data_IF_344093684058
#
_entry.id   IF_344093684058
#
_cell.length_a   1.000
_cell.length_b   1.000
_cell.length_c   1.000
_cell.angle_alpha   90.00
_cell.angle_beta   90.00
_cell.angle_gamma   90.00
#
_symmetry.space_group_name_H-M   'P 1'
#
loop_
_entity.id
_entity.type
_entity.pdbx_description
1 polymer ?
#
# COMPACT_ATOMS: atom_id res chain seq x y z
N UNK A 1 14.54 -5.65 -6.51
CA UNK A 1 14.90 -6.21 -5.52
C UNK A 1 13.96 -5.28 -4.23
N UNK A 2 14.35 -4.25 -4.02
CA UNK A 2 14.18 -3.20 -2.86
C UNK A 2 12.94 -2.88 -2.87
N UNK A 3 11.94 -2.90 -4.31
CA UNK A 3 10.44 -2.61 -4.16
C UNK A 3 10.07 -4.25 -4.32
N UNK A 4 10.66 -5.10 -4.27
CA UNK A 4 9.78 -6.49 -4.04
C UNK A 4 9.82 -6.45 -2.20
N UNK A 5 10.85 -5.93 -1.61
CA UNK A 5 10.97 -5.90 -0.42
C UNK A 5 10.16 -5.27 0.00
N UNK A 6 9.72 -3.80 -0.23
CA UNK A 6 8.69 -2.87 0.16
C UNK A 6 7.06 -3.41 -0.10
N UNK A 7 7.24 -4.63 -0.85
CA UNK A 7 5.41 -5.27 -1.34
C UNK A 7 5.93 -6.05 -0.15
N UNK A 8 6.95 -6.94 0.30
CA UNK A 8 6.72 -8.50 0.94
C UNK A 8 6.54 -7.51 2.53
N UNK A 9 6.86 -6.32 3.16
CA UNK A 9 6.83 -5.75 4.16
C UNK A 9 4.81 -5.14 4.39
N UNK A 10 5.11 -4.54 3.08
CA UNK A 10 3.60 -4.51 2.72
C UNK A 10 2.32 -5.13 3.01
N UNK A 11 2.58 -6.30 2.41
CA UNK A 11 1.77 -7.41 2.28
C UNK A 11 1.84 -8.12 3.97
N UNK A 12 3.03 -7.94 4.91
CA UNK A 12 3.57 -9.07 6.08
C UNK A 12 2.65 -8.09 6.87
N UNK A 13 2.94 -6.78 6.96
CA UNK A 13 1.73 -5.82 8.03
C UNK A 13 0.35 -6.12 7.51
N UNK A 14 -0.22 -6.30 6.57
CA UNK A 14 -1.49 -6.17 6.36
C UNK A 14 -1.84 -7.95 7.34
N UNK A 15 -0.95 -8.90 6.87
CA UNK A 15 -1.38 -10.10 7.55
C UNK A 15 -1.26 -10.25 9.03
N UNK A 16 -0.18 -9.50 9.62
CA UNK A 16 -0.25 -9.15 11.17
C UNK A 16 -0.94 -8.55 11.71
N UNK A 17 -1.73 -7.42 10.69
CA UNK A 17 -3.38 -6.88 11.73
C UNK A 17 -4.51 -7.51 10.98
N UNK A 18 -4.93 -8.24 10.19
CA UNK A 18 -5.56 -9.54 10.06
C UNK A 18 -5.94 -10.32 11.34
N UNK A 19 -4.21 -10.75 11.86
CA UNK A 19 -4.20 -12.16 12.62
C UNK A 19 -4.53 -11.28 13.83
N UNK A 20 -4.12 -9.74 14.28
CA UNK A 20 -4.27 -9.39 15.41
C UNK A 20 -5.72 -8.61 15.68
N UNK A 21 -6.91 -8.97 14.66
CA UNK A 21 -7.98 -8.70 15.10
C UNK A 21 -8.84 -9.86 15.25
N UNK A 22 -8.41 -10.98 15.00
CA UNK A 22 -9.03 -12.53 14.86
C UNK A 22 -8.82 -12.85 16.50
N UNK A 23 -7.82 -12.55 17.42
CA UNK A 23 -7.20 -12.77 18.43
C UNK A 23 -7.66 -12.00 19.57
N UNK A 24 -7.89 -12.30 21.13
CA UNK A 24 -8.29 -11.26 21.72
C UNK A 24 -7.28 -11.40 22.77
N UNK A 25 -6.20 -10.42 23.05
CA UNK A 25 -5.22 -9.75 24.30
C UNK A 25 -4.33 -8.94 24.10
N UNK A 26 -3.53 -8.83 25.41
CA UNK A 26 -2.60 -7.63 25.31
C UNK A 26 -1.32 -7.83 24.53
N UNK A 27 -1.19 -8.74 24.12
CA UNK A 27 0.25 -8.22 22.84
C UNK A 27 -0.33 -8.11 21.36
N UNK A 28 -2.10 -7.87 21.65
CA UNK A 28 -2.43 -7.52 20.51
C UNK A 28 -2.84 -5.85 19.98
N UNK A 29 -2.62 -5.04 21.16
CA UNK A 29 -3.12 -3.82 21.40
C UNK A 29 -1.33 -3.36 20.90
N UNK A 30 -0.60 -3.79 21.01
CA UNK A 30 0.96 -3.77 20.82
C UNK A 30 1.16 -4.12 19.23
N UNK A 31 0.42 -4.98 18.90
CA UNK A 31 0.64 -5.32 17.23
C UNK A 31 -0.05 -3.99 16.36
N UNK A 32 -1.04 -4.01 17.10
CA UNK A 32 -2.27 -2.83 16.63
C UNK A 32 -1.59 -1.37 16.46
N UNK A 33 -0.30 -1.25 17.46
CA UNK A 33 0.47 0.19 17.14
C UNK A 33 1.28 0.20 16.34
N UNK A 34 2.00 -1.23 15.97
CA UNK A 34 3.35 -1.82 15.02
C UNK A 34 2.56 -1.81 13.18
N UNK A 35 0.97 -2.23 13.25
CA UNK A 35 0.31 -2.65 12.21
C UNK A 35 -0.92 -1.52 12.27
N UNK A 36 -0.67 -0.55 11.64
CA UNK A 36 -2.40 0.22 11.82
C UNK A 36 -2.90 -0.28 10.02
N UNK A 37 -4.03 0.01 10.32
CA UNK A 37 -4.98 -0.40 9.12
C UNK A 37 -4.58 -0.10 8.06
N UNK A 38 -4.19 -0.71 7.27
CA UNK A 38 -3.45 -0.91 5.73
C UNK A 38 -4.46 -1.58 4.47
N UNK A 39 -5.50 -2.41 4.93
CA UNK A 39 -6.04 -2.86 4.05
C UNK A 39 -7.65 -2.05 4.84
N UNK A 40 -8.44 -1.68 4.19
CA UNK A 40 -10.04 -1.56 5.15
C UNK A 40 -10.46 -3.05 5.13
N UNK A 41 -10.58 -2.64 6.27
CA UNK A 41 -10.99 -4.36 6.99
C UNK A 41 -12.44 -5.18 6.46
N UNK A 42 -13.10 -4.08 5.98
CA UNK A 42 -14.48 -4.34 5.46
C UNK A 42 -14.09 -5.10 4.20
N UNK A 43 -12.97 -5.06 3.27
CA UNK A 43 -12.68 -5.99 2.12
C UNK A 43 -12.14 -7.48 2.19
N UNK A 44 -11.41 -7.53 4.03
CA UNK A 44 -10.68 -9.11 4.17
C UNK A 44 -11.68 -9.47 4.56
N UNK A 45 -12.94 -9.23 4.98
CA UNK A 45 -14.27 -10.24 4.96
C UNK A 45 -15.25 -11.02 3.95
N UNK A 46 -14.62 -10.27 2.41
CA UNK A 46 -15.53 -10.31 1.49
C UNK A 46 -14.94 -11.99 1.12
N UNK A 47 -16.15 -12.18 0.27
CA UNK A 47 -15.59 -14.05 0.15
C UNK A 47 -14.28 -14.40 -1.10
N UNK A 48 -13.98 -14.86 -0.34
CA UNK A 48 -13.23 -15.51 -2.05
C UNK A 48 -13.15 -15.62 -3.44
N UNK A 49 -12.63 -14.77 -4.37
CA UNK A 49 -11.47 -14.10 -4.06
C UNK A 49 -10.75 -12.56 -3.73
N UNK A 50 -11.39 -12.54 -3.30
CA UNK A 50 -11.52 -10.98 -3.31
C UNK A 50 -10.27 -10.47 -2.23
N UNK A 51 -9.93 -10.97 -1.24
CA UNK A 51 -9.22 -10.46 -0.58
C UNK A 51 -7.68 -10.82 -1.26
N UNK A 52 -7.69 -11.83 -1.65
CA UNK A 52 -6.10 -11.92 -2.36
C UNK A 52 -6.27 -10.70 -3.62
N UNK A 53 -6.74 -11.17 -4.39
CA UNK A 53 -6.62 -9.83 -5.35
C UNK A 53 -6.77 -8.46 -5.28
N UNK A 54 -7.61 -7.51 -4.16
CA UNK A 54 -6.82 -7.07 -3.56
C UNK A 54 -5.53 -6.34 -2.72
N UNK A 55 -5.52 -7.78 -1.95
CA UNK A 55 -3.89 -7.20 -1.32
C UNK A 55 -3.16 -7.54 -2.32
N UNK A 56 -2.92 -8.32 -3.96
CA UNK A 56 -1.94 -8.34 -4.44
C UNK A 56 -2.07 -6.96 -5.53
N UNK A 57 -2.89 -6.56 -5.71
CA UNK A 57 -3.39 -5.18 -6.35
C UNK A 57 -2.64 -3.61 -5.49
N UNK A 58 -2.85 -3.87 -4.36
CA UNK A 58 -2.05 -3.03 -3.44
C UNK A 58 -0.58 -3.03 -2.85
N UNK A 59 0.06 -4.43 -3.24
CA UNK A 59 1.21 -4.85 -2.48
C UNK A 59 2.22 -4.31 -4.20
N UNK A 60 1.53 -4.52 -5.55
CA UNK A 60 2.10 -3.93 -7.27
C UNK A 60 2.50 -2.45 -6.91
N UNK A 61 0.92 -1.72 -6.31
CA UNK A 61 1.05 -0.24 -6.12
C UNK A 61 2.11 0.64 -5.37
N UNK A 62 2.40 -0.22 -4.16
CA UNK A 62 3.35 0.20 -3.36
C UNK A 62 4.73 0.08 -4.00
N UNK A 63 5.02 -1.66 -4.63
CA UNK A 63 6.15 -1.63 -5.38
C UNK A 63 6.60 -0.67 -6.66
N UNK A 64 5.19 -0.39 -7.74
CA UNK A 64 5.24 0.25 -8.49
C UNK A 64 5.44 1.55 -8.11
N UNK A 65 5.35 2.58 -7.00
CA UNK A 65 5.75 3.69 -6.55
C UNK A 65 6.75 3.98 -6.46
N UNK A 66 7.16 2.65 -5.45
CA UNK A 66 8.39 2.63 -4.76
C UNK A 66 9.62 2.45 -5.80
N UNK A 67 9.73 1.81 -7.01
CA UNK A 67 10.33 1.87 -7.60
C UNK A 67 10.09 3.36 -8.81
N UNK A 68 9.34 3.57 -9.50
CA UNK A 68 9.46 4.69 -9.69
C UNK A 68 10.08 6.33 -8.99
N UNK A 69 9.90 6.18 -7.47
CA UNK A 69 10.22 6.98 -7.15
C UNK A 69 11.88 6.91 -6.60
N UNK A 70 12.58 5.39 -6.69
CA UNK A 70 13.58 5.49 -7.00
C UNK A 70 14.58 5.82 -8.01
N UNK A 71 14.02 5.14 -9.33
CA UNK A 71 14.40 5.88 -10.52
C UNK A 71 15.05 6.80 -10.64
N UNK A 72 13.75 7.65 -9.88
CA UNK A 72 14.02 9.30 -10.08
C UNK A 72 15.04 9.77 -9.63
N UNK A 73 15.32 9.31 -8.11
CA UNK A 73 15.83 9.66 -7.30
C UNK A 73 17.21 9.33 -7.55
N UNK A 74 17.63 7.99 -8.16
CA UNK A 74 19.11 7.37 -8.21
C UNK A 74 19.22 8.25 -10.31
N UNK A 75 18.63 8.66 -10.87
CA UNK A 75 19.20 9.54 -11.58
C UNK A 75 20.01 11.09 -11.40
N UNK A 76 19.71 11.62 -9.84
CA UNK A 76 20.18 12.47 -9.49
C UNK A 76 21.86 12.76 -8.80
N UNK A 77 22.37 11.45 -8.44
CA UNK A 77 22.88 11.05 -7.63
C UNK A 77 24.33 10.74 -7.05
N UNK A 78 24.79 11.43 -8.29
CA UNK A 78 26.44 10.86 -8.52
C UNK A 78 27.12 11.31 -7.49
N UNK A 79 27.07 12.26 -6.54
CA UNK A 79 27.79 13.11 -5.22
C UNK A 79 27.79 13.24 -3.97
N UNK A 80 25.96 12.40 -3.88
CA UNK A 80 25.35 12.43 -2.74
C UNK A 80 26.24 11.81 -1.58
N UNK A 81 26.37 12.49 -0.41
CA UNK A 81 26.82 11.65 0.83
C UNK A 81 25.72 10.56 1.17
N UNK A 82 26.26 9.57 2.35
CA UNK A 82 26.02 7.98 2.37
C UNK A 82 24.37 8.77 3.40
N UNK A 83 24.28 9.76 3.88
CA UNK A 83 23.14 9.47 4.50
C UNK A 83 21.79 10.39 3.87
N UNK A 84 22.61 11.20 3.29
CA UNK A 84 21.75 11.81 2.33
C UNK A 84 20.91 11.02 0.98
N UNK A 85 21.14 10.33 0.57
CA UNK A 85 21.05 8.74 0.02
C UNK A 85 20.23 8.09 0.91
N UNK A 86 20.52 7.60 2.23
CA UNK A 86 19.68 6.72 3.18
C UNK A 86 18.48 7.87 3.02
N UNK A 87 18.43 8.92 3.25
CA UNK A 87 17.11 9.98 3.54
C UNK A 87 16.14 10.22 2.27
N UNK A 88 17.06 10.01 1.19
CA UNK A 88 16.14 10.12 -0.33
C UNK A 88 15.39 8.70 -0.57
N UNK A 89 15.92 7.53 -0.10
CA UNK A 89 15.26 6.50 -0.45
C UNK A 89 14.49 6.14 0.22
N UNK A 90 14.35 6.34 1.84
CA UNK A 90 13.32 6.72 2.70
C UNK A 90 12.49 7.66 2.20
N UNK A 91 12.72 8.64 1.88
CA UNK A 91 11.41 9.59 1.43
C UNK A 91 10.67 8.91 0.39
N UNK A 92 11.54 8.04 -0.20
CA UNK A 92 10.68 7.62 -1.51
C UNK A 92 9.99 6.36 -0.84
N UNK A 93 10.40 6.24 -0.33
CA UNK A 93 9.39 5.07 0.69
C UNK A 93 7.95 5.71 1.42
N UNK A 94 8.15 6.66 1.91
CA UNK A 94 7.18 7.98 2.80
C UNK A 94 6.33 8.01 1.37
N UNK A 95 6.62 8.50 0.31
CA UNK A 95 6.12 8.70 -0.89
C UNK A 95 5.56 7.86 -1.42
N UNK A 96 5.81 6.62 -1.55
CA UNK A 96 5.18 5.51 -2.18
C UNK A 96 3.74 4.98 -1.38
N UNK A 97 3.61 4.98 -0.33
CA UNK A 97 3.18 4.61 0.84
C UNK A 97 1.85 5.86 0.52
N UNK A 98 2.31 7.25 0.84
CA UNK A 98 1.36 8.07 0.55
C UNK A 98 0.64 7.69 -1.21
N UNK A 99 1.17 7.77 -1.97
CA UNK A 99 0.32 7.43 -3.10
C UNK A 99 -0.60 6.33 -3.23
N UNK A 100 0.16 5.26 -2.80
CA UNK A 100 -0.74 4.18 -2.55
C UNK A 100 -2.54 4.30 -1.61
N UNK A 101 -1.93 4.93 -0.31
CA UNK A 101 -3.04 5.04 0.38
C UNK A 101 -4.42 6.12 0.18
N UNK A 102 -3.31 7.18 -0.84
CA UNK A 102 -4.05 8.03 -2.13
C UNK A 102 -5.42 7.68 -2.76
N UNK A 103 -4.54 6.57 -3.20
CA UNK A 103 -5.90 5.73 -4.29
C UNK A 103 -7.32 5.33 -3.90
N UNK A 104 -7.82 4.42 -2.60
CA UNK A 104 -8.89 4.35 -2.20
C UNK A 104 -9.68 5.82 -1.37
N UNK A 105 -8.83 6.77 -0.72
CA UNK A 105 -9.12 7.72 -0.44
C UNK A 105 -9.66 8.97 -1.83
N UNK A 106 -9.38 8.66 -2.87
CA UNK A 106 -10.12 9.57 -3.89
C UNK A 106 -11.19 8.57 -4.72
N UNK A 107 -11.16 7.29 -4.68
CA UNK A 107 -12.53 6.53 -5.02
C UNK A 107 -13.31 6.72 -4.10
N UNK A 108 -13.48 6.69 -2.41
CA UNK A 108 -14.40 6.72 -1.48
C UNK A 108 -14.68 8.69 -1.35
N UNK A 109 -14.16 9.23 -1.60
CA UNK A 109 -14.07 10.90 -2.14
C UNK A 109 -15.22 11.14 -3.42
N UNK A 110 -14.48 10.81 -4.53
CA UNK A 110 -15.46 10.67 -5.66
C UNK A 110 -16.83 9.84 -5.40
N UNK A 111 -16.68 8.68 -4.90
CA UNK A 111 -18.23 8.04 -4.76
C UNK A 111 -19.00 8.72 -3.94
N UNK A 112 -18.80 9.24 -2.84
CA UNK A 112 -19.55 10.44 -2.49
C UNK A 112 -20.01 11.23 -2.51
N UNK A 113 -19.48 12.64 -3.38
CA UNK A 113 -19.30 13.23 -4.11
C UNK A 113 -20.64 12.52 -5.55
N UNK A 114 -20.76 11.43 -6.25
CA UNK A 114 -21.73 11.17 -6.79
C UNK A 114 -23.12 10.75 -6.51
N UNK A 115 -22.72 10.74 -4.87
CA UNK A 115 -24.14 10.51 -4.45
C UNK A 115 -24.51 11.76 -3.62
N UNK A 116 -24.21 12.83 -3.75
CA UNK A 116 -24.33 13.85 -3.57
C UNK A 116 -24.01 14.27 -2.01
N UNK A 117 -23.14 12.91 -1.27
CA UNK A 117 -22.51 12.96 0.06
C UNK A 117 -21.94 13.98 0.49
N UNK A 118 -21.49 14.47 1.35
CA UNK A 118 -20.41 15.68 2.36
C UNK A 118 -19.33 14.68 2.55
N UNK A 119 -18.17 14.02 1.44
CA UNK A 119 -16.50 13.49 2.33
C UNK A 119 -15.98 13.81 3.76
N UNK A 120 -16.81 13.55 4.73
CA UNK A 120 -16.09 14.22 6.01
C UNK A 120 -15.07 13.17 6.89
N UNK A 121 -14.10 12.69 7.50
CA UNK A 121 -13.97 12.13 8.50
C UNK A 121 -12.90 10.97 7.48
N UNK A 122 -12.54 10.93 6.40
CA UNK A 122 -12.26 10.14 5.43
C UNK A 122 -10.60 10.30 5.17
N UNK A 123 -10.07 11.56 5.43
CA UNK A 123 -9.04 11.85 5.33
C UNK A 123 -8.20 11.05 6.34
N UNK A 124 -8.47 11.41 7.92
CA UNK A 124 -7.25 11.08 8.99
C UNK A 124 -6.75 9.68 8.85
N UNK A 125 -7.58 8.79 8.43
CA UNK A 125 -7.50 6.83 8.55
C UNK A 125 -6.53 6.90 7.25
N UNK A 126 -6.66 7.03 5.78
CA UNK A 126 -5.90 7.21 5.09
C UNK A 126 -4.40 8.07 4.95
N UNK A 127 -4.37 9.26 5.62
CA UNK A 127 -2.94 9.78 5.77
C UNK A 127 -2.67 9.15 6.49
N UNK A 128 -2.96 8.98 8.02
CA UNK A 128 -2.57 8.03 9.67
C UNK A 128 -1.68 6.66 8.77
N UNK A 129 -2.27 6.19 8.36
CA UNK A 129 -1.58 4.58 7.56
C UNK A 129 -0.68 4.92 6.65
N UNK A 130 -1.14 6.18 5.36
CA UNK A 130 0.09 5.91 5.12
C UNK A 130 1.93 6.71 4.98
N UNK A 131 1.40 7.41 5.83
CA UNK A 131 2.43 8.41 6.87
C UNK A 131 2.82 7.28 7.56
N UNK A 132 2.19 6.50 8.88
CA UNK A 132 2.88 5.21 9.41
C UNK A 132 4.07 4.13 8.43
N UNK A 133 3.23 3.81 7.37
CA UNK A 133 4.18 2.86 6.95
C UNK A 133 5.42 3.43 6.01
N UNK A 134 5.14 4.77 5.27
CA UNK A 134 6.18 5.40 5.16
C UNK A 134 7.46 5.69 6.16
N UNK A 135 6.97 6.64 7.12
CA UNK A 135 7.95 6.70 8.37
C UNK A 135 8.04 5.36 9.01
N UNK A 136 7.46 4.61 9.75
CA UNK A 136 7.91 3.91 10.44
C UNK A 136 8.20 1.82 9.64
N UNK A 137 7.80 1.85 8.15
CA UNK A 137 8.71 0.64 7.71
C UNK A 137 9.32 1.00 6.44
N UNK A 138 9.66 2.40 6.22
CA UNK A 138 10.29 2.87 4.49
C UNK A 138 11.58 2.47 5.15
N UNK A 139 12.28 2.29 6.63
CA UNK A 139 13.93 2.61 6.28
C UNK A 139 14.47 1.27 5.77
N UNK A 140 13.56 -0.25 5.85
CA UNK A 140 14.13 -0.99 5.38
C UNK A 140 14.68 -1.51 4.04
N UNK A 141 13.35 -0.89 3.35
CA UNK A 141 13.54 -0.97 1.45
C UNK A 141 14.31 0.34 1.18
N UNK A 142 14.59 1.04 2.05
CA UNK A 142 15.66 2.02 1.94
C UNK A 142 16.72 2.19 2.12
N UNK A 143 17.47 0.96 2.98
CA UNK A 143 18.56 0.68 3.57
C UNK A 143 18.78 -0.78 2.59
N UNK A 144 17.98 -1.56 1.89
CA UNK A 144 17.88 -2.55 1.32
C UNK A 144 18.25 -1.73 -0.26
N UNK A 145 17.66 -0.55 -0.39
CA UNK A 145 17.87 -0.03 -1.62
C UNK A 145 19.45 0.67 -2.10
N UNK A 146 20.05 1.03 -0.65
CA UNK A 146 21.32 1.23 -0.43
C UNK A 146 22.50 0.70 -0.42
N UNK A 147 22.16 -0.62 0.22
CA UNK A 147 23.35 -1.97 0.21
C UNK A 147 23.38 -2.27 -1.56
N UNK A 148 22.34 -2.51 -2.10
CA UNK A 148 21.98 -2.90 -3.13
C UNK A 148 22.39 -1.56 -4.61
N UNK A 149 22.63 -0.52 -3.98
CA UNK A 149 23.16 0.38 -4.79
C UNK A 149 24.80 0.40 -5.38
N UNK A 150 25.16 -0.93 -6.61
CA UNK A 150 26.51 -0.97 -7.00
C UNK A 150 26.41 0.35 -7.78
N UNK A 151 27.69 0.75 -8.20
CA UNK A 151 27.59 1.90 -9.46
C UNK A 151 27.86 1.59 -10.59
N UNK A 152 27.67 0.59 -10.82
CA UNK A 152 27.51 -0.54 -12.23
C UNK A 152 25.84 -0.39 -13.05
N UNK A 153 25.05 -0.10 -12.16
CA UNK A 153 24.13 0.17 -12.84
C UNK A 153 23.42 1.27 -13.64
N UNK A 154 24.30 2.29 -13.87
CA UNK A 154 24.36 3.39 -14.80
C UNK A 154 23.79 3.74 -15.75
N UNK A 155 23.63 2.56 -16.65
CA UNK A 155 23.46 2.54 -18.49
C UNK A 155 22.20 1.88 -18.76
N UNK A 156 21.32 1.23 -17.90
CA UNK A 156 19.95 0.88 -18.13
C UNK A 156 18.97 2.32 -18.05
N UNK A 157 18.20 2.10 -19.49
CA UNK A 157 16.64 3.67 -19.17
C UNK A 157 16.34 3.47 -17.98
N UNK A 158 16.79 4.16 -17.47
CA UNK A 158 16.35 4.84 -16.02
C UNK A 158 14.94 5.30 -16.60
N UNK A 159 14.39 6.24 -17.31
CA UNK A 159 13.40 6.21 -17.36
C UNK A 159 12.28 5.54 -18.06
N UNK A 160 12.96 4.21 -18.74
CA UNK A 160 12.07 3.22 -19.19
C UNK A 160 11.60 2.31 -17.91
N UNK A 161 12.53 2.28 -16.50
CA UNK A 161 12.00 1.59 -15.15
C UNK A 161 10.98 2.99 -14.28
N UNK A 162 11.19 4.68 -14.69
CA UNK A 162 10.46 4.94 -14.03
C UNK A 162 9.04 4.81 -14.55
N UNK A 163 9.01 4.81 -15.83
CA UNK A 163 7.59 4.25 -16.27
C UNK A 163 6.89 3.01 -16.38
N UNK A 164 7.78 2.28 -16.13
CA UNK A 164 7.35 0.89 -15.94
C UNK A 164 7.24 1.05 -14.53
N UNK A 165 7.57 1.41 -13.70
CA UNK A 165 6.78 1.35 -11.99
C UNK A 165 5.80 2.32 -12.29
N UNK A 166 5.83 3.22 -12.66
CA UNK A 166 4.68 4.37 -12.96
C UNK A 166 3.05 3.55 -13.44
N UNK A 167 3.45 3.13 -14.50
CA UNK A 167 2.69 1.66 -15.24
C UNK A 167 2.02 0.80 -14.37
N UNK A 168 2.96 -0.34 -13.67
CA UNK A 168 2.13 -0.95 -12.68
C UNK A 168 1.57 -0.31 -11.10
N UNK A 169 1.95 1.09 -10.91
CA UNK A 169 1.16 1.61 -9.97
C UNK A 169 -0.51 1.70 -10.93
N UNK A 170 -0.41 2.47 -11.73
CA UNK A 170 -1.62 3.03 -12.10
C UNK A 170 -2.61 1.73 -12.45
N UNK A 171 -1.96 0.73 -13.17
CA UNK A 171 -2.40 -0.44 -13.54
C UNK A 171 -3.51 -1.08 -11.89
N UNK A 172 -2.65 -1.33 -11.24
CA UNK A 172 -2.49 -1.89 -9.75
C UNK A 172 -3.75 -1.04 -9.01
N UNK A 173 -4.08 0.75 -9.05
CA UNK A 173 -4.77 1.64 -8.53
C UNK A 173 -5.96 1.13 -9.15
N UNK A 174 -6.25 1.06 -10.94
CA UNK A 174 -7.26 1.01 -11.29
C UNK A 174 -7.41 -0.14 -11.13
N UNK A 175 -7.18 -1.22 -10.92
CA UNK A 175 -7.51 -2.64 -10.41
C UNK A 175 -8.23 -2.87 -9.50
N UNK A 176 -8.01 -2.00 -8.37
CA UNK A 176 -8.35 -2.07 -7.02
C UNK A 176 -9.49 -0.97 -7.12
N UNK A 177 -9.56 0.18 -7.76
CA UNK A 177 -10.86 0.48 -7.74
C UNK A 177 -11.69 -0.12 -8.59
N UNK A 178 -11.44 -1.21 -9.67
CA UNK A 178 -12.45 -1.76 -10.04
C UNK A 178 -13.34 -2.56 -9.35
N UNK A 179 -12.21 -3.57 -8.32
CA UNK A 179 -12.14 -4.82 -7.83
C UNK A 179 -13.20 -4.35 -6.56
N UNK A 180 -12.73 -3.32 -6.28
CA UNK A 180 -13.43 -2.64 -4.74
C UNK A 180 -15.03 -2.85 -4.69
N UNK A 181 -15.60 -2.25 -5.95
CA UNK A 181 -16.98 -2.59 -5.86
C UNK A 181 -17.86 -3.45 -6.11
N UNK A 182 -16.86 -4.42 -7.14
CA UNK A 182 -17.10 -5.92 -7.37
C UNK A 182 -16.74 -6.33 -5.58
N UNK A 183 -16.08 -6.63 -5.23
CA UNK A 183 -16.01 -7.48 -3.76
C UNK A 183 -17.01 -7.21 -2.69
N UNK A 184 -17.37 -5.43 -2.62
CA UNK A 184 -18.90 -5.37 -2.07
C UNK A 184 -19.73 -5.94 -2.16
N UNK A 185 -20.05 -5.95 -3.38
CA UNK A 185 -21.80 -6.51 -4.21
C UNK A 185 -21.46 -7.92 -3.91
N UNK A 186 -20.41 -8.45 -3.44
CA UNK A 186 -20.41 -9.87 -3.54
C UNK A 186 -20.80 -10.37 -1.89
N UNK A 187 -20.31 -9.69 -0.81
CA UNK A 187 -20.20 -9.29 0.67
C UNK A 187 -21.74 -8.92 0.73
N UNK A 188 -22.40 -8.30 0.14
CA UNK A 188 -23.78 -7.62 0.33
C UNK A 188 -24.60 -8.99 -0.03
N UNK A 189 -24.36 -9.99 -0.94
CA UNK A 189 -25.12 -11.02 -1.56
C UNK A 189 -24.86 -12.24 -0.65
N UNK A 190 -23.64 -12.36 0.48
CA UNK A 190 -23.08 -13.44 0.57
C UNK A 190 -23.59 -13.26 2.53
N UNK A 191 -24.63 -11.91 2.85
CA UNK A 191 -24.70 -11.51 3.85
C UNK A 191 -26.60 -12.18 3.62
N UNK A 192 -27.30 -11.67 2.73
CA UNK A 192 -28.22 -12.12 2.26
C UNK A 192 -28.93 -13.36 2.68
N UNK A 193 -27.71 -14.29 1.85
CA UNK A 193 -27.98 -15.79 2.03
C UNK A 193 -27.67 -16.42 2.74
N UNK A 194 -27.41 -15.66 3.81
CA UNK A 194 -26.56 -16.30 5.23
C UNK A 194 -27.83 -17.02 5.59
N UNK A 195 -28.06 -18.24 6.46
CA UNK A 195 -29.29 -18.65 7.29
C UNK A 195 -29.71 -17.85 8.17
N UNK A 196 -30.72 -17.26 8.71
CA UNK A 196 -31.06 -16.66 9.66
C UNK A 196 -30.51 -17.85 11.17
N UNK A 197 -30.20 -16.77 11.94
CA UNK A 197 -29.74 -18.03 13.21
C UNK A 197 -30.82 -18.75 13.94
N UNK A 198 -30.79 -19.99 13.84
CA UNK A 198 -31.84 -20.74 14.51
C UNK A 198 -32.07 -20.04 15.87
N UNK A 199 -33.26 -20.67 16.16
CA UNK A 199 -33.47 -19.98 17.78
C UNK A 199 -33.20 -20.91 18.69
#
# INVERSE_FOLDING_TARGET
MPALLAATLWFVSGAIEWLSRRTSGLVLEVLDLLAPETVPMDHLHTPVPWPFVLSGLSMLAVAGAYAAALALVRARRREAPATTTLAAYWMCAVVAGAVTAAVPFVVAVVGAFAEGRMPSGLAGTYLVTGAHWGLLWGWLPAVLARALDTDDDARRSRGGLAVAGALVLLAAGLGTAVAAPAADAALTEAVSTAPAPGP
#
